data_IF_604870567059
#
_entry.id   IF_604870567059
#
_cell.length_a   1.000
_cell.length_b   1.000
_cell.length_c   1.000
_cell.angle_alpha   90.00
_cell.angle_beta   90.00
_cell.angle_gamma   90.00
#
_symmetry.space_group_name_H-M   'P 1'
#
loop_
_entity.id
_entity.type
_entity.pdbx_description
1 polymer ?
#
# COMPACT_ATOMS: atom_id res chain seq x y z
N UNK A 1 7.90 -16.11 -6.10
CA UNK A 1 8.46 -14.54 -5.58
C UNK A 1 7.91 -14.44 -4.54
N UNK A 2 7.51 -13.24 -4.02
CA UNK A 2 6.60 -12.32 -3.30
C UNK A 2 5.39 -12.30 -3.90
N UNK A 3 5.04 -12.31 -5.60
CA UNK A 3 4.23 -12.41 -6.13
C UNK A 3 3.30 -13.48 -5.94
N UNK A 4 3.84 -14.89 -6.29
CA UNK A 4 3.73 -16.16 -6.19
C UNK A 4 3.08 -16.28 -4.82
N UNK A 5 3.41 -15.56 -3.69
CA UNK A 5 2.66 -16.06 -2.53
C UNK A 5 1.83 -15.11 -1.95
N UNK A 6 1.64 -13.93 -2.87
CA UNK A 6 0.39 -13.27 -2.65
C UNK A 6 -0.87 -14.23 -3.24
N UNK A 7 -0.48 -14.59 -4.11
CA UNK A 7 -1.25 -15.27 -5.59
C UNK A 7 -1.64 -16.74 -4.55
N UNK A 8 -0.84 -17.63 -4.34
CA UNK A 8 -0.97 -19.00 -4.21
C UNK A 8 -1.71 -18.82 -2.48
N UNK A 9 -1.07 -18.39 -1.58
CA UNK A 9 -1.86 -18.37 -0.35
C UNK A 9 -2.95 -17.29 -0.28
N UNK A 10 -3.50 -16.59 -1.22
CA UNK A 10 -4.57 -15.89 -1.35
C UNK A 10 -4.69 -14.47 -0.10
N UNK A 11 -3.54 -13.92 -0.38
CA UNK A 11 -2.84 -12.82 0.83
C UNK A 11 -3.43 -12.04 0.59
N UNK A 12 -4.68 -11.24 1.85
CA UNK A 12 -5.94 -9.90 1.67
C UNK A 12 -4.86 -8.87 2.25
N UNK A 13 -4.20 -9.34 2.97
CA UNK A 13 -3.43 -8.02 3.92
C UNK A 13 -1.80 -8.52 4.04
N UNK A 14 -0.66 -7.72 3.62
CA UNK A 14 0.40 -8.07 4.12
C UNK A 14 1.04 -6.38 4.24
N UNK A 15 2.29 -6.54 5.02
CA UNK A 15 2.85 -5.38 5.35
C UNK A 15 4.73 -5.10 4.72
N UNK A 16 4.86 -4.52 4.37
CA UNK A 16 6.90 -3.88 3.95
C UNK A 16 6.87 -2.34 4.11
N UNK A 17 8.42 -2.01 3.39
CA UNK A 17 8.72 -1.05 3.35
C UNK A 17 8.72 -0.98 1.92
N UNK A 18 8.32 0.95 1.47
CA UNK A 18 8.75 0.94 -0.09
C UNK A 18 9.29 0.29 -1.32
N UNK A 19 10.76 0.05 -0.72
CA UNK A 19 11.45 -0.61 -1.61
C UNK A 19 10.92 -2.27 -2.38
N UNK A 20 10.21 -2.65 -1.05
CA UNK A 20 9.74 -3.81 -1.64
C UNK A 20 8.45 -3.76 -2.33
N UNK A 21 7.80 -2.95 -1.91
CA UNK A 21 6.74 -2.68 -2.91
C UNK A 21 7.01 -2.54 -4.20
N UNK A 22 7.96 -1.31 -4.27
CA UNK A 22 8.46 -0.90 -5.80
C UNK A 22 9.26 -1.81 -6.40
N UNK A 23 10.08 -2.95 -6.19
CA UNK A 23 10.36 -4.42 -6.63
C UNK A 23 9.30 -5.29 -7.13
N UNK A 24 7.88 -4.79 -5.98
CA UNK A 24 6.90 -6.08 -6.46
C UNK A 24 5.92 -5.18 -8.10
N UNK A 25 5.88 -3.65 -7.75
CA UNK A 25 5.41 -3.10 -8.60
C UNK A 25 6.09 -3.49 -10.29
N UNK A 26 6.83 -3.29 -9.78
CA UNK A 26 8.15 -3.31 -11.11
C UNK A 26 7.61 -5.16 -11.99
N UNK A 27 7.53 -5.97 -11.29
CA UNK A 27 7.71 -7.01 -11.39
C UNK A 27 6.33 -7.59 -12.24
N UNK A 28 5.32 -6.87 -11.18
CA UNK A 28 3.80 -6.93 -11.41
C UNK A 28 3.38 -6.20 -13.01
N UNK A 29 4.55 -4.80 -13.72
CA UNK A 29 4.33 -4.15 -14.63
C UNK A 29 4.92 -4.83 -15.99
N UNK A 30 6.22 -5.48 -15.13
CA UNK A 30 6.65 -6.52 -16.62
C UNK A 30 6.10 -7.73 -16.94
N UNK A 31 5.64 -8.29 -16.19
CA UNK A 31 5.03 -9.32 -16.65
C UNK A 31 3.39 -9.18 -16.38
N UNK A 32 2.33 -8.13 -16.53
CA UNK A 32 1.12 -7.69 -16.52
C UNK A 32 0.32 -8.66 -16.06
N UNK A 33 0.90 -8.51 -13.87
CA UNK A 33 0.26 -9.78 -13.60
C UNK A 33 -1.27 -8.70 -13.14
N UNK A 34 -1.30 -9.75 -11.99
CA UNK A 34 -2.83 -9.41 -11.39
C UNK A 34 -2.84 -9.28 -9.62
N UNK A 35 -2.87 -8.49 -8.91
CA UNK A 35 -3.14 -9.36 -7.47
C UNK A 35 -4.82 -9.46 -6.92
N UNK A 36 -5.06 -10.61 -7.87
CA UNK A 36 -7.03 -10.70 -7.67
C UNK A 36 -7.48 -10.60 -5.70
N UNK A 37 -6.30 -11.54 -5.17
CA UNK A 37 -7.07 -11.36 -3.89
C UNK A 37 -6.48 -10.23 -2.64
N UNK A 38 -5.39 -9.22 -3.25
CA UNK A 38 -5.11 -8.79 -2.25
C UNK A 38 -5.96 -6.91 -1.88
N UNK A 39 -6.11 -6.93 -0.66
CA UNK A 39 -7.41 -6.07 -0.40
C UNK A 39 -6.48 -4.64 0.14
N UNK A 40 -5.48 -5.11 0.81
CA UNK A 40 -4.75 -3.63 1.52
C UNK A 40 -3.24 -4.36 2.29
N UNK A 41 -2.93 -2.63 1.63
CA UNK A 41 -0.98 -3.03 2.01
C UNK A 41 -1.13 -1.39 3.28
N UNK A 42 -0.16 -2.95 4.20
CA UNK A 42 0.45 -1.76 4.92
C UNK A 42 1.87 -1.41 4.62
N UNK A 43 2.06 -0.05 4.35
CA UNK A 43 3.38 0.47 3.91
C UNK A 43 4.01 1.32 5.25
N UNK A 44 5.48 1.17 5.74
CA UNK A 44 6.05 2.08 7.18
C UNK A 44 7.50 1.78 6.84
N UNK A 45 8.17 2.25 7.55
CA UNK A 45 9.41 2.17 7.50
C UNK A 45 10.31 3.85 6.92
N UNK A 46 9.43 4.13 6.03
CA UNK A 46 10.06 5.25 5.79
C UNK A 46 8.62 6.11 5.25
N UNK A 47 8.76 7.63 4.70
CA UNK A 47 8.06 8.02 3.78
C UNK A 47 7.08 6.99 2.37
N UNK A 48 6.28 7.33 2.09
CA UNK A 48 5.71 6.38 1.01
C UNK A 48 5.57 7.49 -0.18
N UNK A 49 6.21 7.30 -1.41
CA UNK A 49 6.13 7.75 -2.52
C UNK A 49 4.93 8.17 -3.17
N UNK A 50 4.50 9.13 -3.76
CA UNK A 50 3.14 9.01 -4.38
C UNK A 50 2.51 8.20 -5.28
N UNK A 51 3.73 7.64 -6.47
CA UNK A 51 3.65 6.65 -7.44
C UNK A 51 3.43 5.23 -6.93
N UNK A 52 3.71 5.20 -6.23
CA UNK A 52 3.15 3.87 -4.83
C UNK A 52 2.35 3.66 -4.36
N UNK A 53 1.93 4.79 -3.48
CA UNK A 53 0.27 4.86 -3.44
C UNK A 53 -1.04 4.26 -4.81
N UNK A 54 -0.54 5.88 -5.60
CA UNK A 54 -1.58 5.52 -6.77
C UNK A 54 -1.35 4.36 -7.43
N UNK A 55 -0.32 4.16 -8.07
CA UNK A 55 -0.19 2.00 -8.38
C UNK A 55 -1.17 1.36 -7.47
N UNK A 56 -0.95 1.10 -6.41
CA UNK A 56 -2.01 0.07 -5.94
C UNK A 56 -3.63 0.55 -6.16
N UNK A 57 -3.61 2.03 -5.71
CA UNK A 57 -4.94 2.15 -5.83
C UNK A 57 -5.61 2.04 -7.10
N UNK A 58 -5.01 2.62 -8.00
CA UNK A 58 -5.91 2.60 -9.30
C UNK A 58 -5.82 1.91 -9.95
N UNK A 59 -4.23 1.02 -10.03
CA UNK A 59 -4.06 -0.09 -11.17
C UNK A 59 -4.32 -1.16 -10.53
N UNK A 60 -4.22 -1.67 -9.38
CA UNK A 60 -4.55 -3.02 -8.78
C UNK A 60 -5.35 -2.62 -7.63
N UNK A 61 -6.33 -1.88 -7.52
CA UNK A 61 -7.35 -1.53 -6.61
C UNK A 61 -7.05 -2.14 -4.83
N UNK A 62 -5.52 -1.85 -4.60
CA UNK A 62 -5.83 -2.20 -2.74
C UNK A 62 -5.20 -1.24 -2.53
N UNK A 63 -6.33 -1.21 -1.25
CA UNK A 63 -5.81 0.14 -0.26
C UNK A 63 -4.95 -0.02 0.30
N UNK A 64 -3.94 2.02 0.01
CA UNK A 64 -2.75 1.47 1.31
C UNK A 64 -3.25 2.38 2.63
N UNK A 65 -2.66 1.46 3.81
CA UNK A 65 -2.40 2.41 4.64
C UNK A 65 -0.58 2.63 5.29
N UNK A 66 -0.44 3.65 5.31
CA UNK A 66 1.04 4.52 5.44
C UNK A 66 0.82 3.94 7.26
N UNK A 67 2.03 3.02 7.89
CA UNK A 67 2.19 3.38 9.27
C UNK A 67 3.57 4.20 9.71
N UNK A 68 3.46 4.43 10.67
CA UNK A 68 4.81 5.17 11.40
C UNK A 68 4.97 4.76 12.68
N UNK A 69 6.30 4.57 13.12
CA UNK A 69 6.65 4.36 13.89
C UNK A 69 7.95 3.86 14.09
N UNK A 70 8.57 3.24 14.97
CA UNK A 70 9.84 2.93 15.60
C UNK A 70 10.06 1.92 16.82
N UNK A 71 11.57 1.33 17.16
CA UNK A 71 11.68 0.15 17.45
C UNK A 71 10.78 0.22 19.08
N UNK A 72 11.60 1.56 19.65
CA UNK A 72 11.46 2.78 21.08
C UNK A 72 9.78 2.68 21.05
N UNK A 73 8.32 2.24 19.85
CA UNK A 73 7.34 2.30 19.59
C UNK A 73 6.75 0.75 19.43
N UNK A 74 7.79 -0.46 19.82
CA UNK A 74 7.16 -2.09 19.56
C UNK A 74 6.40 -1.78 18.48
N UNK A 75 6.20 -2.03 17.08
CA UNK A 75 7.44 -0.73 16.32
C UNK A 75 6.23 -0.07 16.05
N UNK A 76 4.83 0.39 16.36
CA UNK A 76 3.98 1.10 15.58
C UNK A 76 3.45 2.22 16.64
N UNK A 77 3.35 3.49 15.59
CA UNK A 77 3.35 4.69 16.30
C UNK A 77 1.70 5.20 15.98
N UNK A 78 2.02 5.26 14.70
CA UNK A 78 0.35 5.54 13.91
C UNK A 78 0.16 5.48 13.08
N UNK A 79 -1.13 5.15 12.30
CA UNK A 79 -2.10 4.49 11.16
C UNK A 79 -2.64 5.79 10.67
N UNK A 80 -2.13 5.50 9.26
CA UNK A 80 -2.54 6.74 8.49
C UNK A 80 -4.45 6.84 7.81
N UNK A 81 -5.13 7.33 8.12
CA UNK A 81 -7.04 6.68 8.31
C UNK A 81 -7.13 7.59 7.51
N UNK A 82 -8.16 7.25 6.43
CA UNK A 82 -8.57 8.44 5.10
C UNK A 82 -10.28 9.10 6.43
N UNK A 83 -10.15 10.47 6.83
CA UNK A 83 -11.52 10.91 7.87
C UNK A 83 -12.50 10.30 6.97
N UNK A 84 -13.86 10.11 7.82
CA UNK A 84 -14.82 9.50 7.12
C UNK A 84 -15.78 10.83 6.14
N UNK A 85 -15.29 11.87 6.48
CA UNK A 85 -16.17 12.66 5.25
C UNK A 85 -15.67 13.16 3.91
N UNK A 86 -14.61 12.59 3.85
CA UNK A 86 -13.13 12.16 2.91
C UNK A 86 -13.54 10.59 2.05
N UNK A 87 -14.40 9.65 2.60
CA UNK A 87 -14.51 8.25 2.02
C UNK A 87 -14.65 8.88 0.52
N UNK A 88 -15.83 9.75 -0.04
CA UNK A 88 -16.40 9.47 -1.27
C UNK A 88 -15.72 10.92 -1.68
N UNK A 89 -14.54 11.62 -1.33
CA UNK A 89 -14.20 12.55 -1.95
C UNK A 89 -13.64 11.96 -3.64
N UNK A 90 -13.34 12.76 -4.60
CA UNK A 90 -12.06 12.27 -5.32
C UNK A 90 -11.17 11.85 -5.34
N UNK A 91 -10.40 11.18 -5.90
CA UNK A 91 -9.37 10.62 -5.98
C UNK A 91 -7.93 10.96 -5.40
N UNK A 92 -8.19 12.61 -6.41
CA UNK A 92 -6.91 13.57 -5.87
C UNK A 92 -6.97 13.90 -4.73
N UNK A 93 -7.94 14.13 -4.25
CA UNK A 93 -8.45 14.70 -2.89
C UNK A 93 -8.16 13.67 -1.59
N UNK A 94 -8.57 12.50 -1.79
CA UNK A 94 -7.79 11.25 -1.38
C UNK A 94 -6.28 11.00 -1.05
N UNK A 95 -5.83 10.91 -2.18
CA UNK A 95 -4.30 10.58 -2.94
C UNK A 95 -3.55 11.84 -1.58
N UNK A 96 -3.93 13.61 -1.53
CA UNK A 96 -3.42 14.42 -1.13
C UNK A 96 -3.16 14.28 0.65
N UNK A 97 -4.78 13.49 0.97
CA UNK A 97 -5.07 13.67 2.42
C UNK A 97 -4.05 12.49 3.00
N UNK A 98 -3.62 11.17 2.09
CA UNK A 98 -3.20 10.14 2.70
C UNK A 98 -1.59 10.45 2.33
N UNK A 99 -1.31 11.31 2.02
CA UNK A 99 0.39 11.34 1.79
C UNK A 99 0.88 12.48 3.12
N UNK A 100 -0.20 13.24 3.55
CA UNK A 100 -0.42 14.09 4.69
C UNK A 100 0.01 12.94 6.00
#
# INVERSE_FOLDING_TARGET
SIYELLDTEKVTITAAVPTVWLMLLTHLQENNLKLPHLKKVLIGGSAIPEKILRAFEQDYEVDVVHAWGMTETSPLGTLGALPPHLVNADIDTRMEQKLK
#
